data_IF_518955285040
#
_entry.id   IF_518955285040
#
_cell.length_a   1.000
_cell.length_b   1.000
_cell.length_c   1.000
_cell.angle_alpha   90.00
_cell.angle_beta   90.00
_cell.angle_gamma   90.00
#
_symmetry.space_group_name_H-M   'P 1'
#
loop_
_entity.id
_entity.type
_entity.pdbx_description
1 polymer ?
#
# COMPACT_ATOMS: atom_id res chain seq x y z
N UNK A 1 -28.03 11.36 -29.97
CA UNK A 1 -27.58 10.58 -28.24
C UNK A 1 -27.40 11.95 -27.36
N UNK A 2 -27.10 12.84 -27.78
CA UNK A 2 -26.45 13.80 -26.46
C UNK A 2 -27.30 14.72 -25.83
N UNK A 3 -28.30 14.22 -24.81
CA UNK A 3 -29.20 15.13 -24.27
C UNK A 3 -29.36 14.28 -22.96
N UNK A 4 -28.50 13.95 -21.85
CA UNK A 4 -28.82 13.66 -20.68
C UNK A 4 -27.91 13.44 -19.83
N UNK A 5 -27.06 14.96 -20.13
CA UNK A 5 -25.82 15.50 -19.12
C UNK A 5 -26.00 17.12 -18.30
N UNK A 6 -27.36 17.12 -18.51
CA UNK A 6 -27.21 19.01 -17.84
C UNK A 6 -28.09 18.76 -16.41
N UNK A 7 -29.24 17.98 -15.92
CA UNK A 7 -30.12 18.64 -14.83
C UNK A 7 -30.11 17.32 -13.63
N UNK A 8 -28.84 17.85 -12.98
CA UNK A 8 -29.57 17.51 -11.16
C UNK A 8 -28.04 18.38 -10.71
N UNK A 9 -27.39 19.07 -10.99
CA UNK A 9 -26.30 19.57 -9.85
C UNK A 9 -26.90 21.31 -9.64
N UNK A 10 -27.89 20.82 -8.64
CA UNK A 10 -28.39 21.47 -7.50
C UNK A 10 -28.82 21.25 -6.41
N UNK A 11 -27.70 21.13 -5.57
CA UNK A 11 -27.03 21.31 -3.93
C UNK A 11 -26.11 20.61 -3.69
N UNK A 12 -24.93 21.19 -3.98
CA UNK A 12 -23.53 21.25 -3.40
C UNK A 12 -23.90 21.49 -2.07
N UNK A 13 -24.18 21.21 -1.00
CA UNK A 13 -23.91 21.20 0.38
C UNK A 13 -22.48 19.94 0.23
N UNK A 14 -20.99 20.14 0.38
CA UNK A 14 -19.96 19.89 0.57
C UNK A 14 -20.33 19.55 2.02
N UNK A 15 -19.38 18.58 2.50
CA UNK A 15 -19.14 18.06 4.11
C UNK A 15 -20.43 16.92 4.55
N UNK A 16 -20.32 15.60 4.10
CA UNK A 16 -20.43 14.78 5.24
C UNK A 16 -20.51 13.52 4.09
N UNK A 17 -19.24 12.99 4.19
CA UNK A 17 -18.99 11.72 3.95
C UNK A 17 -19.31 11.00 5.30
N UNK A 18 -20.26 10.44 5.79
CA UNK A 18 -20.74 9.72 6.63
C UNK A 18 -20.17 8.58 6.86
N UNK A 19 -19.30 8.43 8.28
CA UNK A 19 -18.19 7.25 8.53
C UNK A 19 -19.23 5.88 8.04
N UNK A 20 -20.23 5.62 8.20
CA UNK A 20 -21.11 4.27 7.26
C UNK A 20 -20.87 4.28 6.14
N UNK A 21 -20.94 5.58 5.18
CA UNK A 21 -20.48 5.40 3.46
C UNK A 21 -19.01 5.10 3.57
N UNK A 22 -18.17 5.95 4.49
CA UNK A 22 -16.86 5.38 4.43
C UNK A 22 -16.37 3.49 4.90
N UNK A 23 -16.96 3.47 5.59
CA UNK A 23 -16.99 1.81 6.42
C UNK A 23 -17.56 1.14 5.26
N UNK A 24 -18.76 1.55 4.05
CA UNK A 24 -18.84 0.26 2.96
C UNK A 24 -18.26 0.60 2.18
N UNK A 25 -17.18 1.58 1.67
CA UNK A 25 -16.08 2.28 0.29
C UNK A 25 -14.93 0.93 0.67
N UNK A 26 -14.37 1.03 2.81
CA UNK A 26 -13.39 0.48 2.48
C UNK A 26 -13.54 -0.68 2.70
N UNK A 27 -14.65 -1.72 3.14
CA UNK A 27 -15.26 -2.94 3.09
C UNK A 27 -15.54 -3.68 2.05
N UNK A 28 -15.69 -2.83 0.61
CA UNK A 28 -15.25 -3.09 -0.79
C UNK A 28 -13.81 -3.19 -1.30
N UNK A 29 -13.23 -2.30 -0.85
CA UNK A 29 -12.09 -2.38 -1.11
C UNK A 29 -10.96 -3.33 -0.57
N UNK A 30 -11.52 -3.96 0.74
CA UNK A 30 -10.66 -4.79 1.75
C UNK A 30 -11.59 -6.18 1.44
N UNK A 31 -13.01 -6.03 0.62
CA UNK A 31 -13.42 -7.15 -0.07
C UNK A 31 -12.58 -7.22 -1.41
N UNK A 32 -12.13 -6.71 -2.26
CA UNK A 32 -11.38 -7.23 -3.31
C UNK A 32 -9.84 -7.84 -3.27
N UNK A 33 -9.66 -7.78 -2.08
CA UNK A 33 -8.17 -8.42 -1.94
C UNK A 33 -7.95 -9.97 -1.39
N UNK A 34 -9.48 -10.32 -1.20
CA UNK A 34 -9.30 -11.77 -1.19
C UNK A 34 -8.20 -12.23 0.02
N UNK A 35 -7.59 -13.13 -0.60
CA UNK A 35 -6.50 -14.06 0.57
C UNK A 35 -5.07 -13.17 0.35
N UNK A 36 -4.93 -11.80 -0.25
CA UNK A 36 -3.99 -11.50 -0.73
C UNK A 36 -3.75 -9.64 -0.02
N UNK A 37 -2.43 -9.38 0.41
CA UNK A 37 -1.96 -8.57 1.74
C UNK A 37 -2.36 -7.26 1.32
N UNK A 38 -2.06 -6.80 -0.38
CA UNK A 38 -2.06 -5.56 -0.64
C UNK A 38 -2.75 -5.82 -1.99
N UNK A 39 -3.49 -4.46 -2.55
CA UNK A 39 -4.29 -3.80 -3.15
C UNK A 39 -3.66 -2.76 -3.88
N UNK A 40 -3.68 -2.95 -5.39
CA UNK A 40 -3.43 -2.13 -5.81
C UNK A 40 -4.47 -1.23 -6.47
N UNK A 41 -4.65 0.11 -6.33
CA UNK A 41 -6.15 0.85 -6.83
C UNK A 41 -5.40 1.81 -7.87
N UNK A 42 -6.03 1.68 -9.30
CA UNK A 42 -5.28 2.22 -10.57
C UNK A 42 -5.56 3.53 -9.91
N UNK A 43 -4.37 4.44 -10.55
CA UNK A 43 -4.86 5.83 -10.89
C UNK A 43 -5.00 6.62 -9.10
N UNK A 44 -4.74 5.81 -7.92
CA UNK A 44 -5.05 6.23 -6.34
C UNK A 44 -3.43 5.59 -5.63
N UNK A 45 -3.02 4.78 -5.72
CA UNK A 45 -2.09 3.93 -4.86
C UNK A 45 -2.40 2.65 -4.47
N UNK A 46 -1.82 2.11 -3.25
CA UNK A 46 -1.89 1.18 -3.03
C UNK A 46 -2.42 1.10 -1.49
N UNK A 47 -3.52 -0.07 -1.21
CA UNK A 47 -3.76 -0.78 0.49
C UNK A 47 -2.81 -1.95 0.79
N UNK A 48 -1.96 -1.72 2.15
CA UNK A 48 -1.26 -3.15 2.43
C UNK A 48 -2.28 -3.48 3.81
N UNK A 49 -2.45 -4.85 4.00
CA UNK A 49 -3.06 -4.96 5.46
C UNK A 49 -2.22 -5.99 5.95
N UNK A 50 -2.21 -6.26 7.18
CA UNK A 50 -1.57 -6.97 8.07
C UNK A 50 -1.93 -7.23 9.45
N UNK A 51 -1.87 -8.82 9.78
CA UNK A 51 -2.17 -9.03 11.39
C UNK A 51 -1.67 -7.99 12.49
N UNK A 52 -0.97 -7.31 12.31
CA UNK A 52 -0.04 -6.13 13.04
C UNK A 52 0.69 -4.57 12.05
N UNK A 53 0.43 -3.72 13.10
CA UNK A 53 1.09 -2.25 12.46
C UNK A 53 2.26 -2.20 12.01
N UNK A 54 3.40 -3.38 12.80
CA UNK A 54 4.48 -3.20 12.24
C UNK A 54 4.75 -4.05 11.02
N UNK A 55 3.79 -5.29 10.91
CA UNK A 55 3.93 -6.06 9.50
C UNK A 55 3.41 -5.49 8.12
N UNK A 56 2.26 -4.63 8.65
CA UNK A 56 1.76 -3.94 7.32
C UNK A 56 2.67 -2.87 7.10
N UNK A 57 3.25 -2.40 7.84
CA UNK A 57 4.48 -1.00 7.64
C UNK A 57 5.92 -1.77 6.93
N UNK A 58 5.90 -2.92 7.31
CA UNK A 58 7.39 -3.57 6.68
C UNK A 58 6.86 -3.68 5.35
N UNK A 59 5.79 -4.57 5.13
CA UNK A 59 4.94 -4.53 3.89
C UNK A 59 5.24 -3.54 2.72
N UNK A 60 4.40 -2.18 3.12
CA UNK A 60 4.16 -0.98 2.47
C UNK A 60 5.61 -0.79 2.33
N UNK A 61 6.65 -1.01 3.25
CA UNK A 61 8.03 -0.28 3.24
C UNK A 61 8.60 -1.05 2.07
N UNK A 62 8.64 -2.67 1.86
CA UNK A 62 9.52 -3.33 0.97
C UNK A 62 8.41 -3.01 -0.78
N UNK A 63 7.35 -2.72 -0.76
CA UNK A 63 6.72 -2.87 -1.53
C UNK A 63 7.18 -1.08 -2.30
N UNK A 64 7.34 -0.48 -1.66
CA UNK A 64 7.64 1.18 -1.92
C UNK A 64 8.96 0.83 -2.51
N UNK A 65 9.71 0.24 -2.09
CA UNK A 65 11.12 -0.05 -2.38
C UNK A 65 11.45 -0.83 -3.92
N UNK A 66 10.76 -1.58 -3.96
CA UNK A 66 10.74 -2.94 -5.37
C UNK A 66 9.95 -1.84 -6.58
N UNK A 67 8.83 -0.84 -5.90
CA UNK A 67 7.91 0.48 -6.58
C UNK A 67 9.50 1.38 -7.64
N UNK A 68 10.42 1.43 -6.31
CA UNK A 68 11.13 2.29 -6.42
C UNK A 68 12.55 1.76 -7.87
N UNK A 69 12.70 0.86 -7.24
CA UNK A 69 13.33 0.01 -8.19
C UNK A 69 12.95 -0.59 -9.42
N UNK A 70 11.91 -0.37 -9.24
CA UNK A 70 11.06 -0.81 -10.75
C UNK A 70 11.00 0.66 -11.98
N UNK A 71 10.62 1.58 -11.32
CA UNK A 71 10.30 3.03 -12.33
C UNK A 71 11.97 3.68 -12.59
N UNK A 72 12.90 2.82 -11.27
CA UNK A 72 14.06 3.48 -12.36
C UNK A 72 14.84 2.58 -13.22
N UNK A 73 14.76 1.57 -13.23
CA UNK A 73 14.99 0.04 -14.14
C UNK A 73 14.24 0.79 -15.22
N UNK A 74 13.15 1.25 -15.28
CA UNK A 74 12.44 1.38 -16.72
C UNK A 74 13.04 2.83 -17.16
N UNK A 75 12.96 3.45 -16.25
CA UNK A 75 13.91 5.08 -17.00
C UNK A 75 14.61 4.84 -17.41
N UNK A 76 15.70 4.00 -17.54
CA UNK A 76 17.07 4.07 -18.04
C UNK A 76 16.31 3.33 -19.69
N UNK A 77 15.20 2.98 -20.12
CA UNK A 77 14.88 2.14 -21.42
C UNK A 77 15.63 1.47 -22.04
N UNK A 78 16.48 0.96 -21.25
CA UNK A 78 17.04 -0.22 -21.42
C UNK A 78 16.10 -1.84 -21.18
N UNK A 79 16.28 -2.64 -21.77
CA UNK A 79 15.52 -4.09 -22.15
C UNK A 79 16.09 -4.17 -20.55
N UNK A 80 14.90 -5.05 -19.44
CA UNK A 80 15.39 -5.04 -18.18
C UNK A 80 15.02 -6.71 -18.70
N UNK A 81 16.14 -7.28 -17.78
CA UNK A 81 16.26 -8.86 -17.84
C UNK A 81 15.33 -9.61 -16.59
N UNK A 82 14.33 -10.52 -16.69
CA UNK A 82 13.60 -11.24 -15.43
C UNK A 82 14.67 -11.94 -14.87
N UNK A 83 14.59 -12.30 -13.42
CA UNK A 83 15.24 -13.33 -12.84
C UNK A 83 14.84 -14.75 -12.85
N UNK A 84 14.60 -15.73 -13.02
CA UNK A 84 14.88 -16.74 -12.92
C UNK A 84 13.50 -16.78 -12.02
N UNK A 85 12.32 -17.88 -12.33
CA UNK A 85 11.07 -18.07 -11.53
C UNK A 85 11.53 -18.59 -10.18
N UNK A 86 12.15 -19.51 -10.45
CA UNK A 86 13.06 -20.30 -9.59
C UNK A 86 13.64 -19.72 -7.93
N UNK A 87 14.44 -18.78 -8.70
CA UNK A 87 15.26 -17.78 -7.76
C UNK A 87 14.37 -16.80 -6.86
N UNK A 88 13.55 -16.26 -7.95
CA UNK A 88 12.39 -15.52 -7.20
C UNK A 88 11.89 -16.20 -6.02
N UNK A 89 11.14 -17.19 -6.51
CA UNK A 89 10.45 -18.16 -5.00
C UNK A 89 11.29 -18.29 -4.47
N UNK A 90 12.78 -18.90 -4.11
CA UNK A 90 13.35 -19.08 -2.91
C UNK A 90 13.79 -18.50 -2.26
N UNK A 91 14.05 -16.47 -2.74
CA UNK A 91 14.41 -15.43 -2.13
C UNK A 91 12.80 -14.82 -1.55
N UNK A 92 11.62 -15.17 -2.03
CA UNK A 92 10.32 -14.95 -1.62
C UNK A 92 10.03 -15.45 -0.45
N UNK A 93 10.56 -16.92 -0.49
CA UNK A 93 9.78 -18.05 1.01
C UNK A 93 10.95 -17.56 1.98
N UNK A 94 12.33 -17.34 1.34
CA UNK A 94 13.42 -16.93 2.61
C UNK A 94 12.86 -15.76 3.51
N UNK A 95 12.36 -14.72 2.37
CA UNK A 95 11.70 -13.37 3.03
C UNK A 95 10.52 -13.80 4.03
N UNK A 96 9.51 -14.20 3.39
CA UNK A 96 8.43 -14.52 4.29
C UNK A 96 8.94 -15.48 5.77
N UNK A 97 9.59 -16.50 5.22
CA UNK A 97 9.59 -16.86 6.79
C UNK A 97 10.00 -16.04 7.81
N UNK A 98 10.84 -15.41 7.61
CA UNK A 98 11.34 -14.21 8.47
C UNK A 98 11.25 -13.30 8.86
N UNK A 99 10.25 -12.67 8.21
CA UNK A 99 9.50 -11.48 7.98
C UNK A 99 8.89 -10.83 9.53
N UNK A 100 8.13 -12.33 9.96
CA UNK A 100 7.54 -11.58 11.47
C UNK A 100 8.61 -11.18 12.33
N UNK A 101 9.80 -12.37 12.28
CA UNK A 101 10.52 -12.02 13.32
C UNK A 101 11.30 -10.53 13.63
N UNK A 102 11.46 -10.40 12.10
CA UNK A 102 12.24 -8.65 11.99
C UNK A 102 11.03 -7.45 11.69
N UNK A 103 9.68 -7.64 11.60
CA UNK A 103 9.08 -6.51 11.27
C UNK A 103 9.21 -5.35 12.20
N UNK A 104 9.09 -6.31 13.98
CA UNK A 104 8.78 -4.94 14.79
C UNK A 104 10.28 -4.30 15.30
N UNK A 105 11.30 -5.41 14.93
CA UNK A 105 12.87 -4.24 14.67
C UNK A 105 12.69 -3.49 14.25
N UNK A 106 12.26 -3.48 12.72
CA UNK A 106 11.97 -2.55 11.99
C UNK A 106 11.40 -1.64 12.00
N UNK A 107 10.60 -1.69 12.36
CA UNK A 107 9.21 -0.58 12.85
C UNK A 107 9.37 0.37 13.83
N UNK A 108 10.16 -0.69 15.27
CA UNK A 108 10.57 0.74 15.99
C UNK A 108 11.72 1.22 15.87
N UNK A 109 12.71 0.86 15.07
CA UNK A 109 13.92 1.47 14.32
C UNK A 109 13.54 2.66 13.47
N UNK A 110 12.33 2.64 12.36
CA UNK A 110 11.98 3.50 11.92
C UNK A 110 11.14 4.79 12.98
N UNK A 111 10.80 4.11 14.06
CA UNK A 111 9.97 5.04 15.38
C UNK A 111 11.20 5.85 16.04
N UNK A 112 12.49 5.16 15.99
CA UNK A 112 13.64 5.63 16.69
C UNK A 112 13.80 7.10 15.93
N UNK A 113 14.05 7.01 14.71
CA UNK A 113 14.14 7.96 13.77
C UNK A 113 13.41 9.02 13.84
N UNK A 114 12.34 8.62 13.47
CA UNK A 114 11.07 9.61 13.89
C UNK A 114 11.22 10.81 14.85
N UNK A 115 11.07 10.12 16.14
CA UNK A 115 11.52 10.47 17.29
C UNK A 115 12.82 11.78 17.57
N UNK A 116 13.47 11.58 16.43
CA UNK A 116 14.76 12.12 16.71
C UNK A 116 14.14 14.02 15.68
N UNK A 117 12.92 13.63 15.04
CA UNK A 117 12.56 15.00 14.31
C UNK A 117 11.26 15.66 14.57
N UNK A 118 10.24 14.38 15.20
CA UNK A 118 9.39 14.59 15.80
C UNK A 118 9.03 14.09 17.74
N UNK A 119 9.55 14.89 18.30
CA UNK A 119 9.69 13.93 19.34
C UNK A 119 8.49 13.92 20.79
N UNK A 120 7.84 14.93 20.48
CA UNK A 120 6.28 14.76 20.77
C UNK A 120 5.00 14.08 20.31
N UNK A 121 5.60 13.11 19.17
CA UNK A 121 4.72 11.95 18.62
C UNK A 121 5.01 10.80 19.51
N UNK A 122 3.38 10.13 19.88
CA UNK A 122 3.54 8.80 20.81
C UNK A 122 2.69 7.91 19.83
N UNK A 123 2.89 6.87 20.19
CA UNK A 123 2.44 5.41 19.67
C UNK A 123 1.64 4.46 20.41
#
# INVERSE_FOLDING_TARGET
MLQELVDSNSNLERTDLNLHQMSNQMQLVLGGTGDKDVLFMGHHGVVVVAQSVALAFDNLYYLERAAQVQILAQSTQKEVELLPEEECQKASQDIWRDIKKYSDAQFYSMYRRLRQTQPDFEL
#
